data_IF_626699144151
#
_entry.id   IF_626699144151
#
_cell.length_a   1.000
_cell.length_b   1.000
_cell.length_c   1.000
_cell.angle_alpha   90.00
_cell.angle_beta   90.00
_cell.angle_gamma   90.00
#
_symmetry.space_group_name_H-M   'P 1'
#
loop_
_entity.id
_entity.type
_entity.pdbx_description
1 polymer ?
#
# COMPACT_ATOMS: atom_id res chain seq x y z
N UNK A 1 -5.17 -1.36 25.10
CA UNK A 1 -5.92 -1.75 24.64
C UNK A 1 -5.07 -2.84 24.22
N UNK A 2 -4.68 -3.95 24.00
CA UNK A 2 -3.99 -5.28 24.14
C UNK A 2 -4.61 -5.62 25.13
N UNK A 3 -4.78 -6.09 25.93
CA UNK A 3 -5.98 -5.97 27.29
C UNK A 3 -7.27 -6.41 26.60
N UNK A 4 -8.15 -5.12 26.18
CA UNK A 4 -9.11 -5.46 25.90
C UNK A 4 -9.72 -6.67 24.72
N UNK A 5 -8.24 -6.35 23.22
CA UNK A 5 -8.55 -7.58 22.56
C UNK A 5 -8.39 -9.20 22.67
N UNK A 6 -7.96 -9.18 23.70
CA UNK A 6 -7.19 -10.51 24.61
C UNK A 6 -8.46 -10.97 25.48
N UNK A 7 -9.63 -9.68 25.82
CA UNK A 7 -11.01 -10.15 26.63
C UNK A 7 -12.08 -10.50 26.14
N UNK A 8 -11.82 -10.71 24.38
CA UNK A 8 -12.93 -10.53 23.48
C UNK A 8 -12.83 -12.73 22.99
N UNK A 9 -13.81 -13.06 23.21
CA UNK A 9 -13.96 -14.22 22.98
C UNK A 9 -13.39 -14.38 21.59
N UNK A 10 -13.08 -15.89 21.01
CA UNK A 10 -12.27 -16.36 19.96
C UNK A 10 -13.03 -16.08 18.61
N UNK A 11 -14.46 -16.08 18.59
CA UNK A 11 -15.02 -15.84 17.48
C UNK A 11 -14.90 -14.55 17.15
N UNK A 12 -15.33 -13.62 18.01
CA UNK A 12 -15.50 -12.29 18.08
C UNK A 12 -13.99 -11.45 17.75
N UNK A 13 -12.79 -11.81 18.10
CA UNK A 13 -11.76 -12.05 17.48
C UNK A 13 -11.46 -12.04 15.78
N UNK A 14 -11.81 -13.48 15.60
CA UNK A 14 -11.94 -13.58 14.00
C UNK A 14 -12.48 -12.86 13.30
N UNK A 15 -13.79 -12.35 13.70
CA UNK A 15 -14.95 -11.52 13.52
C UNK A 15 -13.96 -10.06 13.43
N UNK A 16 -13.15 -9.67 13.79
CA UNK A 16 -12.87 -8.43 14.48
C UNK A 16 -11.81 -8.40 13.04
N UNK A 17 -10.77 -9.69 13.08
CA UNK A 17 -9.56 -9.68 11.96
C UNK A 17 -10.42 -9.94 10.13
N UNK A 18 -11.42 -10.45 9.91
CA UNK A 18 -11.93 -11.02 8.76
C UNK A 18 -12.64 -9.20 8.51
N UNK A 19 -13.12 -8.43 9.15
CA UNK A 19 -13.91 -6.83 9.31
C UNK A 19 -12.33 -6.40 8.60
N UNK A 20 -11.51 -6.23 9.59
CA UNK A 20 -10.53 -5.76 9.07
C UNK A 20 -9.63 -5.71 7.44
N UNK A 21 -9.50 -7.34 7.38
CA UNK A 21 -8.94 -7.43 6.24
C UNK A 21 -10.31 -7.11 4.83
N UNK A 22 -11.74 -7.93 5.33
CA UNK A 22 -12.35 -7.26 4.41
C UNK A 22 -12.68 -5.21 4.15
N UNK A 23 -12.44 -4.50 5.06
CA UNK A 23 -12.74 -3.41 4.97
C UNK A 23 -10.78 -2.71 4.15
N UNK A 24 -10.05 -3.01 4.02
CA UNK A 24 -8.79 -3.01 3.61
C UNK A 24 -8.87 -3.46 2.12
N UNK A 25 -9.55 -4.69 1.92
CA UNK A 25 -9.69 -5.18 0.56
C UNK A 25 -10.48 -3.81 -0.42
N UNK A 26 -12.41 -3.83 0.58
CA UNK A 26 -12.90 -2.96 -0.05
C UNK A 26 -12.76 -1.47 -0.22
N UNK A 27 -11.35 -0.99 0.41
CA UNK A 27 -10.68 0.35 0.54
C UNK A 27 -9.65 0.42 -0.76
N UNK A 28 -9.34 -0.76 -1.20
CA UNK A 28 -8.51 -0.96 -2.03
C UNK A 28 -9.13 -0.86 -3.50
N UNK A 29 -10.22 -1.62 -3.74
CA UNK A 29 -10.76 -1.83 -4.80
C UNK A 29 -11.34 -0.34 -5.50
N UNK A 30 -12.03 0.23 -4.30
CA UNK A 30 -12.34 1.71 -4.67
C UNK A 30 -11.37 2.85 -4.35
N UNK A 31 -9.99 2.42 -3.86
CA UNK A 31 -8.86 3.36 -4.58
C UNK A 31 -8.58 2.74 -5.94
N UNK A 32 -8.56 1.80 -6.40
CA UNK A 32 -8.21 1.45 -7.93
C UNK A 32 -9.30 2.10 -9.31
N UNK A 33 -10.18 2.30 -8.94
CA UNK A 33 -11.36 2.96 -9.36
C UNK A 33 -11.61 4.60 -9.13
N UNK A 34 -10.76 5.01 -8.22
CA UNK A 34 -10.35 6.35 -7.88
C UNK A 34 -9.28 6.86 -9.14
N UNK A 35 -8.15 5.85 -9.05
CA UNK A 35 -6.89 6.17 -9.55
C UNK A 35 -7.43 6.42 -11.04
N UNK A 36 -8.38 5.28 -11.78
CA UNK A 36 -9.05 5.04 -12.91
C UNK A 36 -9.89 6.47 -13.56
N UNK A 37 -10.29 7.20 -12.76
CA UNK A 37 -11.11 8.22 -13.11
C UNK A 37 -10.48 9.16 -12.81
N UNK A 38 -9.47 9.62 -11.81
CA UNK A 38 -8.77 10.92 -11.16
C UNK A 38 -6.88 10.40 -11.60
N UNK A 39 -7.14 10.18 -12.66
CA UNK A 39 -5.99 9.89 -13.17
C UNK A 39 -4.70 11.24 -13.51
N UNK A 40 -3.75 11.18 -12.62
CA UNK A 40 -3.06 12.67 -13.09
C UNK A 40 -2.86 13.18 -14.51
N UNK A 41 -2.97 14.16 -14.97
CA UNK A 41 -2.26 14.36 -16.34
C UNK A 41 -1.43 14.00 -17.00
N UNK A 42 -0.74 13.86 -18.13
CA UNK A 42 0.68 13.51 -18.18
C UNK A 42 1.50 14.70 -18.47
N UNK A 43 1.33 15.65 -17.95
CA UNK A 43 1.61 17.17 -17.92
C UNK A 43 2.40 16.95 -16.72
N UNK A 44 1.81 16.24 -15.82
CA UNK A 44 2.54 16.36 -13.94
C UNK A 44 3.05 15.17 -14.27
N UNK A 45 2.88 13.92 -14.90
CA UNK A 45 3.37 12.92 -14.46
C UNK A 45 4.81 13.43 -15.39
N UNK A 46 5.34 14.25 -16.49
CA UNK A 46 6.71 14.46 -16.76
C UNK A 46 7.40 15.48 -15.87
N UNK A 47 6.65 16.31 -15.07
CA UNK A 47 7.19 16.84 -14.23
C UNK A 47 7.88 15.81 -13.11
N UNK A 48 7.06 14.59 -12.87
CA UNK A 48 7.31 14.02 -11.55
C UNK A 48 8.36 13.18 -11.80
N UNK A 49 8.46 12.82 -12.92
CA UNK A 49 9.80 11.92 -13.79
C UNK A 49 11.06 12.50 -13.78
N UNK A 50 10.83 13.76 -14.13
CA UNK A 50 12.17 14.79 -13.93
C UNK A 50 12.74 14.50 -12.30
N UNK A 51 12.54 14.05 -11.27
CA UNK A 51 12.53 14.23 -9.86
C UNK A 51 12.56 12.96 -9.46
N UNK A 52 12.39 11.84 -10.23
CA UNK A 52 12.49 10.62 -9.14
C UNK A 52 14.38 10.01 -9.59
N UNK A 53 14.43 9.71 -8.78
CA UNK A 53 15.86 9.23 -8.54
C UNK A 53 16.34 8.04 -9.36
N UNK A 54 17.50 7.88 -10.67
CA UNK A 54 17.34 7.12 -11.17
C UNK A 54 18.73 6.04 -10.24
N UNK A 55 18.50 4.72 -9.97
CA UNK A 55 18.81 3.56 -9.41
C UNK A 55 20.22 2.98 -10.96
N UNK A 56 21.40 3.67 -10.95
CA UNK A 56 22.40 2.60 -11.75
C UNK A 56 22.84 1.81 -10.82
N UNK A 57 22.48 0.33 -11.08
CA UNK A 57 23.10 -0.83 -10.40
C UNK A 57 24.67 -0.89 -11.36
N UNK A 58 25.64 -0.85 -10.11
CA UNK A 58 27.11 -0.94 -10.78
C UNK A 58 27.65 -2.00 -10.48
N UNK A 59 27.95 -2.95 -11.30
CA UNK A 59 28.50 -4.25 -10.65
C UNK A 59 29.87 -4.05 -9.52
N UNK A 60 30.11 -4.48 -8.76
CA UNK A 60 31.77 -4.69 -7.55
C UNK A 60 32.09 -5.35 -8.67
N UNK A 61 33.43 -5.01 -9.11
CA UNK A 61 34.67 -5.41 -9.35
C UNK A 61 35.05 -6.32 -8.10
N UNK A 62 35.30 -7.60 -8.14
CA UNK A 62 36.28 -8.55 -7.28
C UNK A 62 37.27 -8.19 -7.51
N UNK A 63 38.04 -7.28 -6.63
CA UNK A 63 39.18 -7.12 -6.42
C UNK A 63 40.40 -5.97 -6.41
N UNK A 64 39.52 -5.31 -5.42
CA UNK A 64 40.35 -3.96 -5.00
C UNK A 64 40.24 -4.42 -3.50
#
# INVERSE_FOLDING_TARGET
MFQTFRNLSSRTRIGVGIGIIGWGLAGHYLADRAEETYKAPAEDKAVVDRYVPRVTVVDRREGQ
#
